data_IF_827771712908
#
_entry.id   IF_827771712908
#
_cell.length_a   1.000
_cell.length_b   1.000
_cell.length_c   1.000
_cell.angle_alpha   90.00
_cell.angle_beta   90.00
_cell.angle_gamma   90.00
#
_symmetry.space_group_name_H-M   'P 1'
#
loop_
_entity.id
_entity.type
_entity.pdbx_description
1 polymer ?
#
# COMPACT_ATOMS: atom_id res chain seq x y z
N UNK A 1 2.92 -13.62 -20.08
CA UNK A 1 3.90 -12.59 -19.70
C UNK A 1 5.49 -13.74 -19.86
N UNK A 2 5.36 -14.95 -19.10
CA UNK A 2 6.82 -15.81 -19.25
C UNK A 2 6.96 -16.15 -20.55
N UNK A 3 6.46 -16.30 -21.54
CA UNK A 3 6.77 -16.86 -22.83
C UNK A 3 7.04 -15.48 -23.36
N UNK A 4 6.74 -14.22 -23.40
CA UNK A 4 7.41 -13.21 -24.05
C UNK A 4 8.39 -12.77 -23.06
N UNK A 5 8.71 -12.61 -22.20
CA UNK A 5 10.11 -12.86 -20.89
C UNK A 5 10.56 -13.67 -21.68
N UNK A 6 11.08 -14.76 -21.57
CA UNK A 6 11.94 -15.99 -22.31
C UNK A 6 12.16 -15.45 -23.47
N UNK A 7 11.49 -15.11 -24.42
CA UNK A 7 11.67 -14.91 -26.38
C UNK A 7 12.43 -13.52 -25.80
N UNK A 8 13.11 -12.49 -24.77
CA UNK A 8 13.22 -11.11 -24.60
C UNK A 8 14.75 -11.22 -24.58
N UNK A 9 15.15 -12.96 -23.51
CA UNK A 9 16.23 -13.01 -23.49
C UNK A 9 16.99 -13.45 -23.77
N UNK A 10 16.45 -14.54 -25.04
CA UNK A 10 16.61 -15.22 -25.87
C UNK A 10 17.68 -14.16 -27.07
N UNK A 11 16.46 -13.52 -27.10
CA UNK A 11 16.93 -12.22 -27.92
C UNK A 11 17.97 -11.17 -28.16
N UNK A 12 18.47 -11.04 -26.92
CA UNK A 12 19.43 -10.24 -25.81
C UNK A 12 20.65 -11.57 -25.89
N UNK A 13 20.31 -12.75 -25.81
CA UNK A 13 21.64 -13.84 -25.76
C UNK A 13 22.26 -13.55 -27.04
N UNK A 14 21.23 -13.92 -28.33
CA UNK A 14 21.58 -14.07 -29.54
C UNK A 14 22.42 -12.70 -30.13
N UNK A 15 21.98 -11.64 -29.83
CA UNK A 15 22.48 -10.20 -30.30
C UNK A 15 23.84 -10.07 -29.57
N UNK A 16 24.39 -10.77 -28.79
CA UNK A 16 25.73 -10.87 -27.94
C UNK A 16 26.35 -12.05 -28.65
N UNK A 17 25.75 -13.10 -28.65
CA UNK A 17 26.66 -14.11 -29.93
C UNK A 17 26.57 -13.07 -30.83
N UNK A 18 26.03 -12.74 -31.81
CA UNK A 18 26.06 -11.67 -32.71
C UNK A 18 27.69 -10.40 -32.96
N UNK A 19 27.80 -10.55 -31.67
CA UNK A 19 28.94 -9.65 -31.42
C UNK A 19 30.54 -10.35 -31.80
N UNK A 20 30.46 -11.87 -32.09
CA UNK A 20 31.64 -12.44 -31.73
C UNK A 20 32.53 -12.51 -33.69
N UNK A 21 33.55 -12.73 -33.27
CA UNK A 21 34.47 -12.89 -34.77
C UNK A 21 33.66 -13.68 -35.43
N UNK A 22 32.75 -13.66 -36.23
CA UNK A 22 32.45 -14.53 -37.54
C UNK A 22 32.03 -14.30 -38.52
N UNK A 23 32.05 -15.09 -39.73
CA UNK A 23 32.23 -14.61 -40.91
C UNK A 23 30.49 -13.80 -41.38
N UNK A 24 30.83 -12.95 -41.93
CA UNK A 24 29.19 -12.11 -42.48
C UNK A 24 27.96 -12.47 -42.56
N UNK A 25 27.86 -13.75 -43.30
CA UNK A 25 26.75 -14.40 -43.78
C UNK A 25 25.94 -14.53 -42.48
N UNK A 26 26.75 -15.60 -41.74
CA UNK A 26 26.43 -16.39 -40.36
C UNK A 26 26.32 -15.46 -39.23
N UNK A 27 27.16 -14.15 -39.30
CA UNK A 27 26.85 -13.03 -38.28
C UNK A 27 25.27 -12.59 -38.75
N UNK A 28 24.86 -12.27 -39.77
CA UNK A 28 23.92 -11.91 -40.48
C UNK A 28 22.80 -12.52 -39.90
N UNK A 29 22.56 -14.05 -39.98
CA UNK A 29 21.29 -14.68 -39.85
C UNK A 29 21.09 -14.69 -38.31
N UNK A 30 22.23 -14.67 -37.21
CA UNK A 30 22.20 -14.53 -36.01
C UNK A 30 21.44 -13.43 -35.49
N UNK A 31 21.88 -12.42 -35.86
CA UNK A 31 20.94 -10.91 -35.85
C UNK A 31 19.91 -10.72 -36.47
N UNK A 32 19.48 -11.89 -37.30
CA UNK A 32 17.98 -11.59 -37.89
C UNK A 32 16.87 -12.62 -37.09
N UNK A 33 17.92 -13.27 -36.64
CA UNK A 33 16.89 -14.59 -35.76
C UNK A 33 16.75 -13.78 -34.23
N UNK A 34 17.65 -13.02 -33.74
CA UNK A 34 17.46 -12.23 -32.47
C UNK A 34 16.46 -11.15 -32.71
N UNK A 35 16.19 -10.06 -33.73
CA UNK A 35 14.93 -9.67 -34.14
C UNK A 35 14.10 -10.40 -34.09
N UNK A 36 13.71 -12.01 -34.95
CA UNK A 36 12.08 -12.29 -35.51
C UNK A 36 12.05 -12.78 -33.33
N UNK A 37 12.82 -12.89 -32.53
CA UNK A 37 12.80 -13.59 -31.50
C UNK A 37 12.36 -11.97 -30.94
N UNK A 38 12.91 -10.83 -30.76
CA UNK A 38 12.27 -9.30 -30.17
C UNK A 38 11.23 -9.17 -30.80
N UNK A 39 10.67 -9.27 -32.10
CA UNK A 39 9.35 -8.95 -32.93
C UNK A 39 8.30 -9.92 -31.55
N UNK A 40 8.91 -11.05 -31.90
CA UNK A 40 7.89 -11.95 -31.24
C UNK A 40 7.38 -12.24 -29.60
N UNK A 41 8.40 -11.49 -29.41
CA UNK A 41 8.13 -11.36 -27.76
C UNK A 41 7.41 -9.43 -27.31
N UNK A 42 7.53 -8.52 -28.77
CA UNK A 42 6.75 -7.72 -28.38
C UNK A 42 5.23 -7.91 -28.91
N UNK A 43 4.99 -8.41 -29.78
CA UNK A 43 3.52 -9.05 -30.09
C UNK A 43 2.93 -10.14 -29.14
N UNK A 44 3.51 -10.27 -28.44
CA UNK A 44 2.70 -10.99 -27.28
C UNK A 44 2.28 -10.20 -26.43
N UNK A 45 3.69 -9.60 -26.22
CA UNK A 45 3.28 -7.87 -25.03
C UNK A 45 1.77 -7.09 -25.64
N UNK A 46 1.76 -6.98 -26.49
CA UNK A 46 0.87 -6.21 -27.38
C UNK A 46 -0.48 -6.57 -27.70
N UNK A 47 -0.25 -8.42 -27.35
CA UNK A 47 -2.19 -8.94 -27.65
C UNK A 47 -2.44 -9.04 -26.23
N UNK A 48 -1.58 -8.75 -24.92
CA UNK A 48 -2.67 -8.62 -23.75
C UNK A 48 -3.13 -7.08 -23.24
N UNK A 49 -4.75 -7.53 -23.30
CA UNK A 49 -5.50 -6.95 -23.26
C UNK A 49 -5.23 -5.65 -21.87
N UNK A 50 -5.02 -6.26 -21.28
CA UNK A 50 -4.98 -5.73 -19.39
C UNK A 50 -3.75 -4.75 -19.19
N UNK A 51 -2.92 -4.64 -20.06
CA UNK A 51 -1.41 -4.04 -20.05
C UNK A 51 -1.71 -2.61 -20.92
N UNK A 52 -1.97 -1.19 -20.11
CA UNK A 52 -1.57 -0.16 -20.52
C UNK A 52 -0.22 -0.12 -20.54
N UNK A 53 0.30 -0.54 -21.24
CA UNK A 53 1.91 -0.98 -22.11
C UNK A 53 2.51 1.16 -22.14
N UNK A 54 3.67 1.01 -21.71
CA UNK A 54 4.82 1.68 -21.63
C UNK A 54 4.76 2.73 -23.11
N UNK A 55 4.33 1.80 -23.97
CA UNK A 55 4.68 2.46 -25.53
C UNK A 55 3.66 3.25 -25.91
N UNK A 56 2.27 3.02 -25.37
CA UNK A 56 0.69 3.55 -25.52
C UNK A 56 1.11 4.57 -24.88
N UNK A 57 1.61 4.58 -23.87
CA UNK A 57 1.83 6.27 -22.99
C UNK A 57 2.90 6.81 -23.30
N UNK A 58 4.05 6.15 -23.95
CA UNK A 58 5.03 7.37 -24.84
C UNK A 58 4.46 7.68 -25.83
N UNK A 59 3.17 7.11 -26.75
CA UNK A 59 2.58 7.63 -28.14
C UNK A 59 2.12 8.47 -27.14
N UNK A 60 1.26 8.34 -26.32
CA UNK A 60 1.00 9.96 -26.18
C UNK A 60 1.37 11.15 -25.56
N UNK A 61 2.56 11.11 -25.09
CA UNK A 61 3.43 12.01 -24.75
C UNK A 61 3.95 12.72 -26.08
N UNK A 62 3.97 11.54 -27.05
CA UNK A 62 4.52 12.47 -28.20
C UNK A 62 2.86 13.33 -29.33
N UNK A 63 2.00 12.87 -28.95
CA UNK A 63 0.71 13.64 -29.13
C UNK A 63 0.28 14.75 -28.19
N UNK A 64 0.83 14.75 -27.21
CA UNK A 64 0.59 15.73 -26.32
C UNK A 64 1.64 16.90 -26.10
N UNK A 65 2.33 16.97 -27.06
CA UNK A 65 3.92 17.12 -26.65
C UNK A 65 3.78 19.22 -26.64
N UNK A 66 2.73 19.89 -27.12
CA UNK A 66 2.11 21.29 -27.37
C UNK A 66 1.73 21.53 -25.56
N UNK A 67 0.78 20.32 -25.17
CA UNK A 67 0.40 20.85 -23.28
C UNK A 67 0.99 19.70 -22.89
N UNK A 68 1.90 19.67 -22.17
CA UNK A 68 2.92 18.77 -21.77
C UNK A 68 2.22 18.54 -20.16
N UNK A 69 1.89 19.79 -19.29
CA UNK A 69 0.88 19.42 -18.58
C UNK A 69 -0.41 18.07 -18.16
N UNK A 70 -0.74 18.57 -19.55
CA UNK A 70 -2.28 17.59 -19.60
C UNK A 70 -1.77 15.93 -20.00
N UNK A 71 -0.21 15.72 -20.25
CA UNK A 71 -0.29 13.96 -20.85
C UNK A 71 -0.22 13.89 -19.82
N UNK A 72 -0.61 12.19 -20.04
CA UNK A 72 -1.15 11.21 -19.15
C UNK A 72 0.04 10.85 -18.58
N UNK A 73 1.15 10.96 -19.04
CA UNK A 73 2.43 10.31 -17.99
C UNK A 73 3.20 11.52 -17.03
N UNK A 74 2.85 12.61 -17.49
CA UNK A 74 3.23 14.12 -16.58
C UNK A 74 2.34 14.03 -15.45
N UNK A 75 0.46 13.47 -15.46
CA UNK A 75 0.14 13.43 -14.54
C UNK A 75 0.39 12.02 -13.78
N UNK A 76 0.84 11.20 -13.90
CA UNK A 76 0.70 9.60 -13.71
C UNK A 76 2.03 10.05 -12.39
N UNK A 77 3.19 10.88 -13.12
CA UNK A 77 4.32 10.79 -12.24
C UNK A 77 4.07 12.20 -11.33
N UNK A 78 3.65 13.04 -11.22
CA UNK A 78 3.23 13.79 -10.34
C UNK A 78 2.28 13.86 -9.57
N UNK A 79 1.62 12.07 -9.51
CA UNK A 79 0.56 12.04 -8.47
C UNK A 79 1.02 10.71 -7.66
N UNK A 80 2.27 10.05 -8.36
CA UNK A 80 3.10 8.87 -8.19
C UNK A 80 4.69 8.98 -6.97
N UNK A 81 5.19 10.25 -7.78
CA UNK A 81 6.52 11.21 -7.27
C UNK A 81 6.54 10.61 -5.23
N UNK A 82 5.56 10.92 -4.40
CA UNK A 82 5.71 10.50 -3.35
C UNK A 82 5.90 9.35 -2.81
N UNK A 83 5.28 7.90 -3.50
CA UNK A 83 5.99 6.64 -3.69
C UNK A 83 7.08 6.44 -4.18
N UNK A 84 7.93 7.05 -4.46
CA UNK A 84 9.33 7.00 -5.46
C UNK A 84 10.10 8.13 -4.76
N UNK A 85 9.83 9.26 -4.00
CA UNK A 85 11.20 9.82 -3.21
C UNK A 85 11.40 9.52 -2.17
N UNK A 86 10.79 8.75 -1.61
CA UNK A 86 11.64 8.06 -0.37
C UNK A 86 12.81 6.89 -0.78
N UNK A 87 13.05 6.65 -1.97
CA UNK A 87 13.80 5.68 -2.44
C UNK A 87 14.85 6.96 -2.84
N UNK A 88 15.06 7.95 -3.31
CA UNK A 88 15.54 8.85 -3.80
C UNK A 88 17.24 8.66 -3.40
N UNK A 89 17.01 9.11 -2.18
CA UNK A 89 18.39 9.06 -1.18
C UNK A 89 19.18 7.75 -0.87
N UNK A 90 18.56 6.75 -1.36
CA UNK A 90 19.41 5.57 -1.69
C UNK A 90 20.00 5.35 -2.94
N UNK A 91 19.17 5.40 -3.34
CA UNK A 91 19.73 5.75 -5.18
C UNK A 91 20.88 6.93 -5.26
N UNK A 92 20.94 7.54 -4.86
CA UNK A 92 21.97 8.89 -4.48
C UNK A 92 22.89 8.74 -3.86
N UNK A 93 22.85 7.73 -3.10
CA UNK A 93 24.59 6.88 -2.69
C UNK A 93 24.76 5.86 -3.55
N UNK A 94 24.51 5.35 -4.01
CA UNK A 94 24.56 3.97 -4.89
C UNK A 94 25.35 5.36 -6.59
N UNK A 95 24.57 6.14 -6.88
CA UNK A 95 24.84 6.83 -7.59
C UNK A 95 26.63 8.01 -7.35
N UNK A 96 26.46 8.49 -6.29
CA UNK A 96 27.32 8.98 -5.60
C UNK A 96 28.83 8.36 -5.56
N UNK A 97 28.85 6.79 -5.11
CA UNK A 97 29.57 5.85 -5.26
C UNK A 97 30.17 5.49 -6.61
N UNK A 98 29.37 5.59 -7.56
CA UNK A 98 29.50 4.98 -9.03
C UNK A 98 30.34 6.56 -10.08
N UNK A 99 29.98 7.55 -9.12
CA UNK A 99 30.49 8.64 -9.72
C UNK A 99 31.76 8.64 -9.12
N UNK A 100 31.75 8.69 -7.92
CA UNK A 100 33.30 8.62 -7.21
C UNK A 100 34.23 7.45 -8.35
N UNK A 101 33.77 6.04 -8.56
CA UNK A 101 34.36 5.62 -9.42
C UNK A 101 34.71 5.80 -11.09
N UNK A 102 33.38 6.69 -11.40
CA UNK A 102 34.30 7.08 -12.90
C UNK A 102 35.14 8.01 -12.99
N UNK A 103 34.75 9.00 -11.70
CA UNK A 103 35.93 10.14 -11.82
C UNK A 103 37.46 9.64 -11.39
N UNK A 104 37.28 8.54 -10.92
CA UNK A 104 38.98 7.94 -10.35
C UNK A 104 38.97 7.33 -11.73
N UNK A 105 38.50 6.31 -12.52
CA UNK A 105 38.26 6.07 -13.99
C UNK A 105 38.91 7.05 -14.66
N UNK A 106 37.83 8.00 -15.27
CA UNK A 106 38.36 9.41 -15.43
C UNK A 106 39.46 9.93 -15.68
N UNK A 107 40.11 9.89 -14.13
CA UNK A 107 41.88 10.81 -13.81
C UNK A 107 42.84 9.58 -14.42
N UNK A 108 42.44 8.02 -13.93
CA UNK A 108 43.60 7.49 -15.02
C UNK A 108 43.29 7.21 -16.03
N UNK A 109 42.61 7.70 -17.42
CA UNK A 109 42.39 8.06 -18.46
C UNK A 109 43.14 9.56 -18.27
N UNK A 110 43.36 10.21 -17.76
CA UNK A 110 44.11 11.41 -18.12
C UNK A 110 45.75 11.23 -18.39
N UNK A 111 45.94 9.91 -18.41
CA UNK A 111 47.63 9.70 -18.66
C UNK A 111 47.82 9.23 -19.96
N UNK A 112 48.74 9.76 -20.78
CA UNK A 112 48.22 9.45 -22.20
C UNK A 112 48.81 7.99 -22.58
N UNK A 113 48.58 7.39 -22.89
CA UNK A 113 48.89 5.74 -23.59
C UNK A 113 47.59 5.04 -24.15
N UNK A 114 47.48 4.43 -25.29
CA UNK A 114 46.66 4.13 -26.15
C UNK A 114 45.92 2.59 -25.23
N UNK A 115 46.60 1.81 -23.72
CA UNK A 115 46.43 0.53 -23.70
C UNK A 115 45.52 0.96 -21.93
N UNK A 116 46.14 2.25 -21.16
CA UNK A 116 44.88 2.59 -20.43
C UNK A 116 43.69 2.84 -20.90
N UNK A 117 43.78 3.77 -21.91
CA UNK A 117 42.31 4.29 -22.31
C UNK A 117 41.31 3.05 -22.81
N UNK A 118 42.12 2.23 -23.77
CA UNK A 118 41.59 0.65 -23.99
C UNK A 118 40.34 0.07 -22.99
N UNK A 119 41.12 0.23 -21.78
CA UNK A 119 41.06 -0.66 -20.95
C UNK A 119 40.07 0.28 -19.51
N UNK A 120 40.08 1.37 -19.16
CA UNK A 120 39.19 2.17 -19.49
C UNK A 120 37.88 2.89 -19.34
N UNK A 121 37.93 2.86 -20.97
CA UNK A 121 36.89 3.37 -21.65
C UNK A 121 35.62 2.59 -21.45
N UNK A 122 35.58 1.27 -21.80
CA UNK A 122 34.47 -0.33 -21.60
C UNK A 122 33.66 0.14 -20.10
N UNK A 123 34.72 0.64 -19.01
CA UNK A 123 34.47 0.71 -17.75
C UNK A 123 33.50 2.35 -17.84
N UNK A 124 34.24 3.42 -17.84
CA UNK A 124 33.14 4.64 -17.65
C UNK A 124 32.20 4.42 -18.94
N UNK A 125 32.06 3.75 -19.81
CA UNK A 125 30.60 3.52 -20.70
C UNK A 125 30.07 2.62 -19.68
N UNK A 126 29.93 1.38 -19.27
CA UNK A 126 29.56 0.28 -18.56
C UNK A 126 28.64 1.18 -17.41
N UNK A 127 30.06 1.90 -16.45
CA UNK A 127 29.61 2.84 -15.48
C UNK A 127 28.24 3.74 -15.24
N UNK A 128 28.27 4.84 -16.89
CA UNK A 128 27.33 5.42 -17.41
C UNK A 128 26.32 4.69 -17.58
N UNK A 129 26.02 3.72 -18.42
CA UNK A 129 24.71 3.12 -18.99
C UNK A 129 24.44 2.33 -17.47
N UNK A 130 24.99 2.52 -16.65
CA UNK A 130 24.31 1.74 -15.22
C UNK A 130 23.18 2.58 -14.44
N UNK A 131 24.10 4.12 -14.49
CA UNK A 131 23.49 5.32 -13.76
C UNK A 131 22.49 5.49 -14.40
N UNK A 132 22.58 5.40 -15.94
CA UNK A 132 21.53 5.81 -17.10
C UNK A 132 20.25 5.04 -16.65
N UNK A 133 20.50 3.92 -16.22
CA UNK A 133 19.42 2.28 -16.22
C UNK A 133 18.65 2.59 -15.79
N UNK A 134 19.47 3.20 -14.49
CA UNK A 134 18.57 3.25 -13.08
C UNK A 134 18.23 4.42 -12.93
N UNK A 135 18.36 5.51 -13.37
CA UNK A 135 17.03 6.26 -13.50
C UNK A 135 16.11 6.17 -14.60
N UNK A 136 16.63 5.82 -15.28
CA UNK A 136 15.15 5.01 -16.51
C UNK A 136 14.13 4.46 -15.23
N UNK A 137 15.09 3.24 -15.04
CA UNK A 137 14.10 2.30 -14.26
C UNK A 137 13.51 2.71 -13.29
N UNK A 138 13.94 3.45 -12.58
CA UNK A 138 13.04 4.46 -11.29
C UNK A 138 11.94 5.23 -12.09
N UNK A 139 12.45 6.05 -12.95
CA UNK A 139 11.24 6.76 -13.52
C UNK A 139 9.76 5.82 -13.98
N UNK A 140 10.45 4.91 -14.67
CA UNK A 140 9.08 3.45 -15.05
C UNK A 140 8.32 3.13 -13.68
N UNK A 141 8.86 3.24 -12.91
CA UNK A 141 8.17 2.42 -11.39
C UNK A 141 7.64 3.74 -11.14
N UNK A 142 8.12 5.02 -11.06
CA UNK A 142 7.24 6.69 -10.67
C UNK A 142 6.14 6.69 -11.45
N UNK A 143 6.19 6.61 -12.69
CA UNK A 143 4.62 6.60 -13.80
C UNK A 143 4.00 5.35 -13.17
N UNK A 144 4.35 5.09 -12.46
CA UNK A 144 3.26 3.98 -11.83
C UNK A 144 3.33 2.67 -12.74
N UNK A 145 4.19 1.91 -13.53
CA UNK A 145 4.34 1.30 -14.33
C UNK A 145 5.23 0.15 -13.03
N UNK A 146 3.55 -0.79 -12.04
CA UNK A 146 4.81 -1.67 -11.05
C UNK A 146 3.24 -2.36 -10.82
N UNK A 147 2.08 -1.98 -10.86
CA UNK A 147 0.96 -2.48 -9.52
C UNK A 147 0.94 -2.39 -8.59
N UNK A 148 0.06 -3.08 -7.63
CA UNK A 148 -0.17 -2.26 -6.25
C UNK A 148 0.03 -2.05 -5.31
N UNK A 149 -0.09 -0.57 -4.73
CA UNK A 149 0.70 -0.73 -3.08
C UNK A 149 0.37 -1.56 -2.32
N UNK A 150 1.31 -2.72 -1.70
CA UNK A 150 1.23 -4.00 -1.03
C UNK A 150 0.22 -2.97 0.18
N UNK A 151 -0.31 -4.00 1.01
CA UNK A 151 -1.15 -3.97 2.34
C UNK A 151 -0.15 -3.72 2.84
N UNK A 152 0.28 -2.87 3.80
CA UNK A 152 1.41 -3.04 5.01
C UNK A 152 0.83 -3.80 6.08
N UNK A 153 1.69 -4.42 6.93
CA UNK A 153 1.44 -5.28 8.12
C UNK A 153 2.38 -4.31 9.19
N UNK A 154 1.82 -4.13 10.04
CA UNK A 154 2.24 -3.24 11.29
C UNK A 154 2.36 -4.10 12.28
N UNK A 155 3.18 -4.13 12.75
CA UNK A 155 3.58 -4.71 14.13
C UNK A 155 4.46 -4.01 15.35
N UNK A 156 3.26 -3.96 16.88
CA UNK A 156 3.70 -3.45 17.65
C UNK A 156 2.70 -3.47 19.38
N UNK A 157 3.67 -3.53 19.93
CA UNK A 157 3.07 -3.24 21.64
C UNK A 157 2.46 -2.01 21.74
N UNK A 158 1.00 -1.97 22.22
CA UNK A 158 0.41 -0.58 22.06
C UNK A 158 0.26 -0.33 23.59
N UNK A 159 0.70 0.39 24.14
CA UNK A 159 -0.24 1.03 25.65
C UNK A 159 -1.46 2.04 25.40
N UNK A 160 -1.90 1.65 26.84
CA UNK A 160 -3.06 2.75 26.70
C UNK A 160 -3.02 4.05 26.55
N UNK A 161 -2.26 4.84 26.49
CA UNK A 161 -1.68 6.04 25.96
C UNK A 161 -1.87 6.46 24.50
N UNK A 162 -1.75 4.70 24.05
CA UNK A 162 -1.87 5.05 22.46
C UNK A 162 -3.64 4.83 22.09
N UNK A 163 -4.51 4.22 22.48
CA UNK A 163 -6.31 4.00 22.85
C UNK A 163 -6.48 5.12 22.71
N UNK A 164 -7.47 5.51 21.42
CA UNK A 164 -8.02 6.61 21.52
C UNK A 164 -9.61 6.40 21.65
N UNK A 165 -10.15 5.22 21.61
CA UNK A 165 -11.46 4.90 21.69
C UNK A 165 -12.06 3.27 21.13
N UNK A 166 -12.78 3.16 21.57
CA UNK A 166 -12.93 1.62 21.38
C UNK A 166 -12.88 0.77 19.83
N UNK A 167 -12.54 1.54 18.86
CA UNK A 167 -11.68 0.94 17.90
C UNK A 167 -11.04 1.64 16.98
N UNK A 168 -10.03 2.69 17.38
CA UNK A 168 -9.20 3.89 17.60
C UNK A 168 -7.89 3.99 17.78
N UNK A 169 -6.85 3.52 17.18
CA UNK A 169 -5.64 3.35 18.53
C UNK A 169 -4.35 4.16 17.78
N UNK A 170 -3.32 3.90 18.25
CA UNK A 170 -2.02 4.17 17.46
C UNK A 170 -0.85 2.51 17.58
N UNK A 171 -0.26 2.90 16.52
CA UNK A 171 1.36 1.79 16.66
C UNK A 171 2.03 3.11 15.89
N UNK A 172 3.02 3.72 16.97
CA UNK A 172 3.95 4.61 16.82
C UNK A 172 3.46 5.77 16.73
N UNK A 173 3.49 6.43 15.36
CA UNK A 173 2.80 7.19 14.92
C UNK A 173 1.61 7.02 13.98
N UNK A 174 1.04 6.09 13.82
CA UNK A 174 0.24 5.88 12.20
C UNK A 174 -0.73 5.69 13.03
N UNK A 175 -2.17 6.38 12.74
CA UNK A 175 -3.27 6.40 13.56
C UNK A 175 -4.24 5.21 12.52
N UNK A 176 -4.63 4.18 13.64
CA UNK A 176 -5.08 3.17 13.17
C UNK A 176 -7.25 3.09 13.32
N UNK A 177 -7.60 2.45 12.41
CA UNK A 177 -9.06 2.43 12.94
C UNK A 177 -9.30 0.58 12.42
N UNK A 178 -10.16 -0.07 13.30
CA UNK A 178 -10.48 -1.57 13.22
C UNK A 178 -11.62 -1.46 12.09
N UNK A 179 -11.32 -2.30 11.28
CA UNK A 179 -12.00 -2.65 10.12
C UNK A 179 -13.33 -3.68 10.63
N UNK A 180 -14.69 -3.12 10.31
CA UNK A 180 -15.39 -3.77 10.35
C UNK A 180 -15.89 -3.85 11.75
N UNK A 181 -15.57 -3.09 13.08
CA UNK A 181 -16.28 -2.50 14.10
C UNK A 181 -16.63 -1.19 14.12
N UNK A 182 -17.69 -1.20 15.14
CA UNK A 182 -17.83 0.51 15.20
C UNK A 182 -18.46 0.20 16.63
N UNK A 183 -17.32 0.57 17.27
CA UNK A 183 -17.55 1.21 19.01
C UNK A 183 -17.94 2.74 19.38
N UNK A 184 -18.70 2.65 20.93
CA UNK A 184 -18.96 3.78 21.22
C UNK A 184 -17.72 4.84 21.09
N UNK A 185 -17.78 6.72 20.77
CA UNK A 185 -17.43 7.33 20.39
C UNK A 185 -16.73 7.96 21.66
N UNK A 186 -15.29 8.22 22.00
CA UNK A 186 -14.78 8.30 23.64
C UNK A 186 -15.71 9.10 24.61
N UNK A 187 -16.43 9.91 23.64
CA UNK A 187 -17.63 11.13 24.96
C UNK A 187 -18.81 10.36 25.22
N UNK A 188 -19.51 9.57 24.58
CA UNK A 188 -19.99 8.40 24.57
C UNK A 188 -20.68 8.01 25.14
N UNK A 189 -22.12 8.44 26.06
CA UNK A 189 -23.05 7.79 27.02
C UNK A 189 -23.90 7.09 26.60
N UNK A 190 -23.85 6.10 27.84
CA UNK A 190 -25.17 5.33 28.33
C UNK A 190 -26.33 5.98 28.67
N UNK A 191 -27.56 5.49 28.53
CA UNK A 191 -28.42 5.89 28.70
C UNK A 191 -29.00 5.82 30.73
N UNK A 192 -27.71 4.53 31.44
CA UNK A 192 -27.97 4.98 32.38
C UNK A 192 -26.72 5.64 33.26
N UNK A 193 -25.98 6.62 32.12
CA UNK A 193 -25.00 7.77 32.46
C UNK A 193 -24.01 7.01 32.72
N UNK A 194 -23.65 5.97 32.29
CA UNK A 194 -22.44 5.50 32.10
C UNK A 194 -21.59 6.03 31.01
N UNK A 195 -20.39 5.90 31.25
CA UNK A 195 -20.02 6.24 30.00
C UNK A 195 -19.13 4.84 29.36
N UNK A 196 -19.70 5.42 28.08
CA UNK A 196 -20.12 3.95 27.04
C UNK A 196 -18.54 4.17 26.46
N UNK A 197 -18.33 5.26 25.84
CA UNK A 197 -16.83 5.03 25.03
C UNK A 197 -15.46 4.71 26.03
N UNK A 198 -15.81 5.15 27.20
CA UNK A 198 -14.64 4.64 28.24
C UNK A 198 -14.52 3.06 28.30
N UNK A 199 -15.88 2.53 28.47
CA UNK A 199 -15.97 1.24 28.80
C UNK A 199 -15.53 0.16 27.76
N UNK A 200 -16.08 1.10 26.53
CA UNK A 200 -15.16 0.12 25.14
C UNK A 200 -14.00 0.71 24.87
N UNK A 201 -13.53 1.80 24.81
CA UNK A 201 -12.25 1.87 24.91
C UNK A 201 -11.06 0.99 25.99
N UNK A 202 -11.61 1.00 27.04
CA UNK A 202 -10.71 0.13 28.13
C UNK A 202 -10.79 -1.25 27.96
N UNK A 203 -11.82 -1.90 27.56
CA UNK A 203 -11.67 -3.82 26.95
C UNK A 203 -10.75 -3.88 25.80
N UNK A 204 -10.35 -2.46 25.17
CA UNK A 204 -9.85 -2.57 24.16
C UNK A 204 -8.38 -2.79 24.45
N UNK A 205 -8.19 -2.15 25.26
CA UNK A 205 -6.88 -1.60 25.79
C UNK A 205 -6.70 -2.96 26.78
N UNK A 206 -7.81 -3.40 26.99
CA UNK A 206 -7.31 -4.66 27.85
C UNK A 206 -6.82 -6.40 27.69
N UNK A 207 -7.72 -5.90 25.93
CA UNK A 207 -7.44 -7.41 24.41
C UNK A 207 -5.64 -6.42 24.17
N UNK A 208 -5.38 -5.72 24.26
CA UNK A 208 -3.87 -5.28 23.65
C UNK A 208 -2.82 -5.19 24.71
N UNK A 209 -3.04 -5.43 26.24
CA UNK A 209 -2.31 -5.09 27.15
C UNK A 209 -1.41 -6.61 27.40
N UNK A 210 -0.32 -6.36 26.69
CA UNK A 210 1.17 -7.47 26.99
C UNK A 210 1.13 -7.87 25.56
N UNK A 211 0.34 -7.71 24.84
CA UNK A 211 0.00 -8.54 23.80
C UNK A 211 0.95 -7.88 22.75
N UNK A 212 1.20 -8.87 21.21
CA UNK A 212 2.06 -8.41 20.27
C UNK A 212 0.94 -7.91 19.40
N UNK A 213 0.84 -6.87 18.63
CA UNK A 213 -0.51 -6.67 17.79
C UNK A 213 -0.21 -6.68 16.49
N UNK A 214 -0.31 -7.31 15.52
CA UNK A 214 -0.55 -7.28 14.38
C UNK A 214 -1.75 -6.84 13.91
N UNK A 215 -1.74 -5.68 12.49
CA UNK A 215 -2.28 -5.02 11.86
C UNK A 215 -2.15 -5.72 10.54
N UNK A 216 -3.33 -6.29 9.61
CA UNK A 216 -2.64 -5.71 8.08
C UNK A 216 -4.24 -4.87 7.49
N UNK A 217 -3.46 -3.79 6.57
CA UNK A 217 -4.08 -2.78 5.98
C UNK A 217 -5.14 -3.67 4.85
N UNK A 218 -6.54 -3.14 5.14
CA UNK A 218 -7.49 -3.78 4.43
C UNK A 218 -7.71 -2.70 3.15
N UNK A 219 -7.91 -3.78 1.78
CA UNK A 219 -7.83 -3.50 0.45
C UNK A 219 -9.55 -2.97 -0.02
N UNK A 220 -9.71 -1.65 -0.57
CA UNK A 220 -10.83 -1.63 -1.37
C UNK A 220 -10.88 -2.67 -2.56
N UNK A 221 -11.99 -3.38 -2.19
CA UNK A 221 -12.55 -4.66 -3.25
C UNK A 221 -12.36 -4.05 -4.72
N UNK A 222 -13.13 -2.78 -4.65
CA UNK A 222 -13.42 -2.12 -6.54
C UNK A 222 -11.98 -1.40 -6.75
N UNK A 223 -10.94 -0.91 -5.50
CA UNK A 223 -10.06 -0.20 -6.43
C UNK A 223 -8.21 -1.09 -6.14
N UNK A 224 -8.49 -1.93 -5.30
CA UNK A 224 -7.79 -2.73 -4.23
C UNK A 224 -6.80 -1.76 -3.55
N UNK A 225 -6.88 -0.35 -3.29
CA UNK A 225 -6.16 0.62 -2.86
C UNK A 225 -6.01 0.48 -1.42
N UNK A 226 -4.89 0.72 -0.48
CA UNK A 226 -5.38 0.66 0.58
C UNK A 226 -6.36 1.64 1.38
N UNK A 227 -7.47 1.47 2.08
CA UNK A 227 -8.32 1.84 2.77
C UNK A 227 -8.08 2.75 3.55
N UNK A 228 -8.44 4.07 3.83
CA UNK A 228 -8.52 4.90 5.10
C UNK A 228 -10.08 5.27 5.85
N UNK A 229 -9.96 5.54 6.78
CA UNK A 229 -11.29 6.40 7.42
C UNK A 229 -10.72 7.45 7.91
N UNK A 230 -11.18 8.97 7.71
CA UNK A 230 -11.09 10.58 7.99
C UNK A 230 -9.13 10.28 8.12
N UNK A 231 -8.31 9.69 7.34
CA UNK A 231 -6.95 9.88 7.32
C UNK A 231 -6.14 8.37 8.62
N UNK A 232 -7.30 8.02 9.14
CA UNK A 232 -6.73 6.49 9.73
C UNK A 232 -7.08 5.42 8.96
N UNK A 233 -5.82 4.55 8.75
CA UNK A 233 -5.21 3.36 7.84
C UNK A 233 -6.41 2.52 9.28
N UNK A 234 -7.13 1.77 7.55
CA UNK A 234 -8.32 0.82 8.08
C UNK A 234 -7.64 -0.65 7.67
N UNK A 235 -7.73 -1.25 9.14
CA UNK A 235 -7.21 -2.75 9.38
C UNK A 235 -7.62 -3.78 10.19
N UNK A 236 -7.47 -4.66 9.98
CA UNK A 236 -7.79 -6.12 10.42
C UNK A 236 -7.00 -6.37 11.67
N UNK A 237 -6.89 -6.38 12.70
CA UNK A 237 -5.75 -6.54 14.23
C UNK A 237 -5.77 -8.15 14.85
N UNK A 238 -5.16 -8.48 15.02
CA UNK A 238 -4.79 -9.59 15.64
C UNK A 238 -3.78 -9.23 17.12
N UNK A 239 -4.30 -9.63 18.38
CA UNK A 239 -3.71 -10.05 19.48
C UNK A 239 -2.72 -10.81 19.67
N UNK A 240 -1.10 -10.89 19.89
CA UNK A 240 -0.55 -12.05 19.59
C UNK A 240 -0.19 -12.62 21.61
N UNK A 241 -0.31 -13.17 22.15
CA UNK A 241 0.29 -13.86 23.42
C UNK A 241 0.85 -14.70 23.03
N UNK A 242 2.04 -15.26 24.27
CA UNK A 242 2.69 -16.59 23.88
C UNK A 242 2.13 -17.85 24.52
N UNK A 243 2.12 -18.67 23.97
CA UNK A 243 1.26 -19.86 24.21
C UNK A 243 -0.47 -20.00 23.91
N UNK A 244 -0.76 -19.11 23.42
CA UNK A 244 -2.43 -18.67 23.53
C UNK A 244 -2.90 -18.80 21.58
N UNK A 245 -4.17 -18.69 21.39
CA UNK A 245 -4.03 -18.61 20.00
C UNK A 245 -4.48 -17.07 20.08
N UNK A 246 -4.23 -16.48 18.52
CA UNK A 246 -4.19 -15.49 18.09
C UNK A 246 -5.52 -14.95 18.49
N UNK A 247 -6.28 -13.88 19.03
CA UNK A 247 -7.36 -13.04 18.68
C UNK A 247 -7.56 -11.68 17.91
N UNK A 248 -8.65 -12.04 17.41
CA UNK A 248 -9.38 -11.01 16.21
C UNK A 248 -9.85 -9.73 17.03
N UNK A 249 -9.50 -8.33 17.20
CA UNK A 249 -9.31 -7.71 18.36
C UNK A 249 -11.04 -7.04 17.62
N UNK A 250 -11.25 -7.08 16.40
CA UNK A 250 -12.69 -6.57 16.23
C UNK A 250 -13.83 -7.33 16.49
N UNK A 251 -13.11 -8.66 16.23
CA UNK A 251 -14.29 -9.70 16.31
C UNK A 251 -14.93 -10.27 17.89
N UNK A 252 -13.31 -9.60 18.64
CA UNK A 252 -13.67 -10.08 20.34
C UNK A 252 -13.81 -8.85 21.03
N UNK A 253 -13.77 -7.53 20.24
CA UNK A 253 -14.46 -6.45 20.82
C UNK A 253 -16.41 -6.45 20.24
N UNK A 254 -17.05 -7.16 19.25
CA UNK A 254 -18.06 -7.43 18.95
C UNK A 254 -18.68 -8.34 19.68
N UNK A 255 -17.97 -9.55 20.08
CA UNK A 255 -18.57 -11.08 20.65
C UNK A 255 -18.68 -10.60 22.19
N UNK A 256 -18.16 -9.63 22.70
CA UNK A 256 -18.27 -9.43 23.95
C UNK A 256 -19.17 -8.41 24.43
N UNK A 257 -19.37 -7.86 23.56
CA UNK A 257 -20.83 -6.45 23.40
C UNK A 257 -20.07 -4.96 23.82
N UNK A 258 -18.91 -4.69 23.20
CA UNK A 258 -18.38 -3.43 23.71
C UNK A 258 -18.62 -2.57 21.78
N UNK A 259 -18.58 -3.15 21.08
CA UNK A 259 -18.86 -2.55 19.16
C UNK A 259 -20.03 -3.24 19.08
N UNK A 260 -20.39 -2.76 17.74
CA UNK A 260 -21.69 -3.40 16.66
C UNK A 260 -20.49 -3.58 15.76
N UNK A 261 -20.89 -4.86 14.76
CA UNK A 261 -20.84 -4.44 13.67
C UNK A 261 -20.76 -3.57 12.70
N UNK A 262 -19.88 -2.78 11.79
CA UNK A 262 -20.04 -1.61 10.93
C UNK A 262 -20.96 -2.29 10.18
N UNK A 263 -21.79 -1.05 9.00
CA UNK A 263 -23.15 -1.13 8.46
C UNK A 263 -22.50 -1.46 6.96
N UNK A 264 -23.30 -1.96 6.08
CA UNK A 264 -23.19 -1.80 4.34
C UNK A 264 -22.81 -2.94 4.07
N UNK A 265 -22.49 -4.38 4.83
CA UNK A 265 -22.06 -5.37 4.07
C UNK A 265 -21.76 -6.15 5.39
N UNK A 266 -21.72 -7.27 5.11
CA UNK A 266 -20.96 -8.39 6.11
C UNK A 266 -19.53 -8.28 5.66
N UNK A 267 -19.12 -8.14 6.98
CA UNK A 267 -17.82 -7.41 7.22
C UNK A 267 -17.30 -9.17 7.93
N UNK A 268 -17.86 -10.26 8.17
CA UNK A 268 -17.48 -11.10 8.54
C UNK A 268 -17.20 -11.54 10.11
N UNK A 269 -18.30 -10.71 10.96
CA UNK A 269 -18.51 -10.07 12.22
C UNK A 269 -20.12 -10.89 12.70
N UNK A 270 -20.88 -11.81 12.13
CA UNK A 270 -22.12 -11.96 12.24
C UNK A 270 -22.21 -12.38 13.42
N UNK A 271 -21.80 -14.00 13.87
CA UNK A 271 -21.80 -14.70 14.40
C UNK A 271 -21.22 -13.98 15.94
N UNK A 272 -20.03 -13.66 15.73
CA UNK A 272 -19.75 -12.70 17.23
C UNK A 272 -20.59 -11.40 17.60
N UNK A 273 -21.81 -10.49 16.76
CA UNK A 273 -22.35 -9.71 16.84
C UNK A 273 -23.62 -10.51 17.59
N UNK A 274 -24.36 -11.66 16.88
CA UNK A 274 -25.14 -12.74 17.73
C UNK A 274 -24.81 -12.82 18.89
N UNK A 275 -23.34 -13.37 19.37
CA UNK A 275 -23.15 -14.12 20.90
C UNK A 275 -22.77 -12.62 21.73
N UNK A 276 -22.74 -11.33 21.07
CA UNK A 276 -22.68 -9.91 21.85
C UNK A 276 -23.71 -9.37 22.00
N UNK A 277 -24.83 -9.83 21.48
CA UNK A 277 -26.34 -9.13 21.77
C UNK A 277 -26.87 -9.34 22.94
N UNK A 278 -26.23 -9.57 24.11
CA UNK A 278 -26.93 -9.52 25.44
C UNK A 278 -25.71 -9.37 26.42
N UNK A 279 -24.62 -8.78 26.15
CA UNK A 279 -23.18 -8.89 27.32
C UNK A 279 -23.04 -7.27 27.18
N UNK A 280 -22.29 -7.02 28.40
CA UNK A 280 -22.13 -5.67 28.47
C UNK A 280 -23.01 -4.37 28.07
N UNK A 281 -21.95 -3.65 26.83
CA UNK A 281 -22.98 -2.43 26.65
C UNK A 281 -24.14 -2.44 25.83
N UNK A 282 -23.99 -4.35 25.58
CA UNK A 282 -25.42 -4.44 24.58
C UNK A 282 -27.35 -4.25 25.73
N UNK A 283 -26.44 -4.68 27.71
CA UNK A 283 -27.44 -4.52 27.89
C UNK A 283 -28.28 -3.37 28.72
N UNK A 284 -27.19 -2.35 27.95
CA UNK A 284 -27.80 -0.82 28.02
C UNK A 284 -28.06 -0.34 26.89
N UNK A 285 -28.67 1.06 26.86
CA UNK A 285 -28.77 1.47 25.50
C UNK A 285 -28.37 2.88 25.31
N UNK A 286 -27.88 3.18 24.00
CA UNK A 286 -26.82 4.19 23.74
C UNK A 286 -27.50 4.48 22.01
N UNK A 287 -27.50 5.70 21.78
CA UNK A 287 -27.37 5.48 19.72
C UNK A 287 -26.65 4.09 19.26
N UNK A 288 -26.95 4.68 18.09
CA UNK A 288 -25.38 4.03 17.53
C UNK A 288 -24.83 4.73 17.01
N UNK A 289 -23.31 4.41 17.56
CA UNK A 289 -22.08 5.17 17.07
C UNK A 289 -22.14 6.08 15.39
N UNK A 290 -22.43 5.27 14.49
CA UNK A 290 -22.22 6.19 13.91
C UNK A 290 -23.66 7.61 13.37
N UNK A 291 -24.27 7.28 14.21
CA UNK A 291 -25.30 8.52 14.86
C UNK A 291 -24.89 9.09 15.57
N UNK A 292 -24.54 8.97 17.08
CA UNK A 292 -23.46 9.90 17.54
C UNK A 292 -23.14 10.70 16.61
N UNK A 293 -21.91 10.22 16.00
CA UNK A 293 -21.40 10.96 15.01
C UNK A 293 -21.83 12.33 13.74
N UNK A 294 -23.09 11.89 13.03
CA UNK A 294 -23.58 12.51 12.15
C UNK A 294 -24.59 12.92 12.36
N UNK A 295 -25.46 12.60 13.63
CA UNK A 295 -26.90 13.25 14.20
C UNK A 295 -26.89 14.33 15.35
N UNK A 296 -26.79 15.50 14.49
CA UNK A 296 -26.42 16.13 15.86
C UNK A 296 -27.56 16.38 16.72
N UNK A 297 -28.79 15.86 16.07
CA UNK A 297 -30.32 16.27 16.51
C UNK A 297 -30.30 15.38 17.66
N UNK A 298 -30.22 13.67 16.78
CA UNK A 298 -30.53 12.80 17.74
C UNK A 298 -29.18 13.08 19.03
N UNK A 299 -28.03 13.46 18.83
CA UNK A 299 -27.78 13.68 20.01
C UNK A 299 -27.86 14.08 20.94
N UNK A 300 -27.95 15.50 20.79
CA UNK A 300 -28.35 16.65 21.38
C UNK A 300 -29.21 16.12 22.27
N UNK A 301 -30.42 15.34 21.79
CA UNK A 301 -31.62 15.26 22.46
C UNK A 301 -31.56 14.22 23.32
N UNK A 302 -30.39 12.73 23.27
CA UNK A 302 -30.33 12.22 23.79
C UNK A 302 -29.15 12.08 24.68
N UNK A 303 -28.48 13.25 24.65
CA UNK A 303 -27.70 13.69 25.91
C UNK A 303 -28.01 14.67 26.69
N UNK A 304 -29.48 15.11 26.45
CA UNK A 304 -30.68 15.70 27.01
C UNK A 304 -31.07 15.21 27.98
N UNK A 305 -32.01 13.99 27.39
CA UNK A 305 -32.80 13.25 28.28
C UNK A 305 -32.86 11.71 28.21
N UNK A 306 -31.97 10.89 27.97
CA UNK A 306 -31.51 9.62 27.77
C UNK A 306 -32.34 8.76 27.29
N UNK A 307 -33.35 9.25 26.80
CA UNK A 307 -34.25 8.24 25.72
C UNK A 307 -33.82 8.52 24.32
N UNK A 308 -33.53 7.23 23.63
CA UNK A 308 -33.65 7.20 22.20
C UNK A 308 -35.06 7.75 21.53
N UNK A 309 -35.12 8.47 20.38
CA UNK A 309 -36.25 8.98 19.82
C UNK A 309 -36.84 6.98 18.77
N UNK A 310 -38.44 6.98 18.65
CA UNK A 310 -38.48 5.88 17.69
C UNK A 310 -38.10 6.10 16.44
N UNK A 311 -37.74 4.74 15.84
CA UNK A 311 -37.21 4.68 14.53
C UNK A 311 -35.47 5.12 14.70
N UNK A 312 -35.22 5.74 15.35
CA UNK A 312 -33.70 6.37 15.67
C UNK A 312 -32.95 4.49 15.84
N UNK A 313 -32.03 4.48 15.37
CA UNK A 313 -30.77 3.09 15.82
C UNK A 313 -30.06 3.54 16.48
N UNK A 314 -30.28 2.13 17.20
CA UNK A 314 -29.38 2.27 18.49
C UNK A 314 -28.16 1.20 18.75
N UNK A 315 -27.59 1.39 19.97
CA UNK A 315 -26.74 0.13 20.15
C UNK A 315 -27.11 -0.40 21.46
N UNK A 316 -27.51 -1.77 21.61
CA UNK A 316 -27.76 -2.29 23.49
C UNK A 316 -29.15 -2.35 23.41
N UNK A 317 -29.92 -2.73 24.35
CA UNK A 317 -31.38 -3.02 24.52
C UNK A 317 -32.18 -1.57 25.11
N UNK A 318 -32.20 -0.98 24.03
CA UNK A 318 -33.17 -0.05 24.22
C UNK A 318 -34.94 -0.04 24.63
N UNK A 319 -35.42 0.44 24.82
CA UNK A 319 -37.08 0.90 25.42
C UNK A 319 -37.59 1.60 24.53
#
# INVERSE_FOLDING_TARGET
MELAFALLVAALAVFWISTRQIKQPWRLLIWVSGVALLVAATILVFRQNDHVGLFRAIGNLWESRDSPSSGILVQAFRRNVGGVAQFVPQLMDVFLAAGAVLAAAAFAAFTPGERTERLVRPLILGTLAFMLGGVVSLSVVAIGFGGYVKPRTHLGYVSDANVHDGDSFYIGEIPMRLWGADAPESDQECSNGTDCGELARTHLVELMDGALIQCDQRLSQRTQRPRDSFGRALVQCWAWREREPRVDLAEQMIREGYAIQYEGRDYGYSDAEADGGSRNLMLTCTLRPDRWRNDDEARLLFEATRTVQEGVRTMGACP
#
